data_IF_862165588152
#
_entry.id   IF_862165588152
#
_cell.length_a   1.000
_cell.length_b   1.000
_cell.length_c   1.000
_cell.angle_alpha   90.00
_cell.angle_beta   90.00
_cell.angle_gamma   90.00
#
_symmetry.space_group_name_H-M   'P 1'
#
loop_
_entity.id
_entity.type
_entity.pdbx_description
1 polymer ?
#
# COMPACT_ATOMS: atom_id res chain seq x y z
N UNK A 1 18.16 11.98 -3.61
CA UNK A 1 17.89 11.06 -5.34
C UNK A 1 19.10 9.89 -4.86
N UNK A 2 18.57 9.32 -4.02
CA UNK A 2 19.89 7.83 -3.73
C UNK A 2 20.29 7.00 -4.89
N UNK A 3 20.89 7.71 -5.90
CA UNK A 3 21.72 6.59 -6.62
C UNK A 3 22.62 5.45 -5.80
N UNK A 4 22.03 3.87 -5.80
CA UNK A 4 22.87 2.77 -5.26
C UNK A 4 22.88 2.03 -6.42
N UNK A 5 23.65 1.03 -6.75
CA UNK A 5 24.35 0.25 -7.72
C UNK A 5 23.39 -0.92 -7.40
N UNK A 6 22.15 -0.98 -8.44
CA UNK A 6 21.46 -2.04 -8.37
C UNK A 6 21.14 -3.07 -7.70
N UNK A 7 22.23 -4.07 -7.90
CA UNK A 7 22.50 -5.10 -7.09
C UNK A 7 22.62 -5.37 -5.92
N UNK A 8 23.27 -4.55 -5.23
CA UNK A 8 23.20 -4.48 -3.90
C UNK A 8 21.86 -4.34 -3.26
N UNK A 9 20.86 -3.10 -3.76
CA UNK A 9 19.36 -3.20 -2.96
C UNK A 9 18.94 -4.10 -3.23
N UNK A 10 19.19 -5.16 -5.04
CA UNK A 10 18.56 -6.62 -4.99
C UNK A 10 18.30 -7.67 -4.07
N UNK A 11 19.86 -7.67 -3.83
CA UNK A 11 20.42 -8.73 -2.84
C UNK A 11 19.96 -8.28 -1.39
N UNK A 12 19.58 -7.21 -0.88
CA UNK A 12 19.54 -6.85 0.66
C UNK A 12 17.79 -6.85 0.48
N UNK A 13 16.93 -6.58 -0.29
CA UNK A 13 15.72 -7.07 -0.76
C UNK A 13 15.39 -8.58 -0.40
N UNK A 14 15.93 -9.17 -1.51
CA UNK A 14 16.03 -10.98 -1.58
C UNK A 14 16.48 -10.98 -0.30
N UNK A 15 17.17 -11.01 0.39
CA UNK A 15 17.89 -11.28 2.09
C UNK A 15 16.98 -11.28 2.49
N UNK A 16 16.10 -9.84 2.80
CA UNK A 16 15.06 -9.57 3.73
C UNK A 16 13.82 -10.30 3.57
N UNK A 17 13.49 -10.00 2.50
CA UNK A 17 11.95 -11.24 1.68
C UNK A 17 12.29 -12.77 2.46
N UNK A 18 13.59 -13.47 1.85
CA UNK A 18 13.83 -14.53 1.98
C UNK A 18 13.90 -15.03 3.86
N UNK A 19 15.00 -14.03 4.72
CA UNK A 19 14.26 -14.21 6.07
C UNK A 19 13.09 -13.43 6.84
N UNK A 20 12.33 -12.92 5.96
CA UNK A 20 11.18 -12.73 6.70
C UNK A 20 10.11 -14.13 6.25
N UNK A 21 10.23 -14.82 5.45
CA UNK A 21 9.21 -15.81 4.57
C UNK A 21 9.98 -17.29 5.84
N UNK A 22 11.19 -16.99 6.02
CA UNK A 22 12.04 -17.93 7.14
C UNK A 22 11.12 -17.77 8.53
N UNK A 23 11.22 -16.66 8.73
CA UNK A 23 10.75 -16.14 10.08
C UNK A 23 8.57 -16.59 10.03
N UNK A 24 8.21 -16.50 8.94
CA UNK A 24 7.07 -16.87 9.05
C UNK A 24 6.69 -18.45 8.92
N UNK A 25 7.48 -19.22 7.90
CA UNK A 25 7.92 -20.18 8.09
C UNK A 25 8.00 -21.29 9.26
N UNK A 26 8.89 -20.64 10.45
CA UNK A 26 8.77 -20.90 11.87
C UNK A 26 8.33 -20.75 12.63
N UNK A 27 7.30 -19.52 12.12
CA UNK A 27 6.48 -19.70 13.08
C UNK A 27 5.13 -20.53 13.48
N UNK A 28 5.22 -21.12 11.85
CA UNK A 28 3.54 -21.84 11.42
C UNK A 28 4.50 -23.28 11.81
N UNK A 29 5.84 -23.32 11.86
CA UNK A 29 6.06 -24.70 11.46
C UNK A 29 6.35 -25.16 14.18
N UNK A 30 6.50 -23.74 14.41
CA UNK A 30 6.80 -24.05 15.89
C UNK A 30 5.36 -24.08 16.66
N UNK A 31 4.08 -24.15 15.65
CA UNK A 31 2.67 -24.43 15.37
C UNK A 31 1.98 -25.13 15.16
N UNK A 32 2.49 -26.28 14.61
CA UNK A 32 2.23 -27.04 13.23
C UNK A 32 0.94 -27.84 13.91
N UNK A 33 0.95 -28.57 15.17
CA UNK A 33 -0.12 -29.44 15.72
C UNK A 33 -1.34 -28.64 15.64
N UNK A 34 -1.45 -27.24 16.35
CA UNK A 34 -2.46 -26.40 16.25
C UNK A 34 -3.12 -26.23 14.52
N UNK A 35 -1.96 -26.06 13.83
CA UNK A 35 -2.70 -25.89 12.07
C UNK A 35 -3.28 -27.25 11.75
N UNK A 36 -2.62 -28.52 12.37
CA UNK A 36 -3.58 -29.52 11.73
C UNK A 36 -4.95 -29.47 12.43
N UNK A 37 -4.88 -29.74 13.70
CA UNK A 37 -5.96 -29.88 14.57
C UNK A 37 -7.39 -28.76 13.93
N UNK A 38 -6.66 -27.41 13.36
CA UNK A 38 -7.94 -26.63 12.89
C UNK A 38 -8.21 -27.23 11.89
N UNK A 39 -7.45 -27.94 11.28
CA UNK A 39 -7.94 -28.35 9.90
C UNK A 39 -8.93 -29.55 9.99
N UNK A 40 -8.53 -30.32 10.62
CA UNK A 40 -9.43 -31.40 11.25
C UNK A 40 -10.88 -31.29 12.01
N UNK A 41 -10.93 -30.35 12.71
CA UNK A 41 -11.73 -30.11 13.51
C UNK A 41 -12.83 -28.70 13.27
N UNK A 42 -12.26 -27.85 12.66
CA UNK A 42 -13.19 -26.60 12.30
C UNK A 42 -13.65 -26.66 11.36
N UNK A 43 -15.08 -26.08 11.00
CA UNK A 43 -15.76 -26.55 9.83
C UNK A 43 -15.07 -25.22 8.68
N UNK A 44 -14.88 -25.09 7.67
CA UNK A 44 -14.64 -24.22 6.88
C UNK A 44 -13.17 -23.53 6.98
N UNK A 45 -12.75 -24.38 7.48
CA UNK A 45 -10.84 -23.84 7.95
C UNK A 45 -10.09 -24.10 6.55
N UNK A 46 -10.48 -24.74 5.57
CA UNK A 46 -9.83 -25.58 4.56
C UNK A 46 -10.38 -24.82 3.78
N UNK A 47 -11.90 -23.60 3.32
CA UNK A 47 -12.33 -23.00 2.29
C UNK A 47 -11.48 -21.84 2.50
N UNK A 48 -11.17 -21.17 4.02
CA UNK A 48 -10.32 -20.08 4.41
C UNK A 48 -8.89 -20.04 3.79
N UNK A 49 -8.59 -21.35 4.70
CA UNK A 49 -7.14 -21.53 3.95
C UNK A 49 -6.53 -21.45 2.24
N UNK A 50 -7.89 -22.07 1.59
CA UNK A 50 -7.59 -22.26 0.53
C UNK A 50 -7.79 -20.58 -0.28
N UNK A 51 -8.61 -19.86 0.14
CA UNK A 51 -9.11 -18.62 -0.77
C UNK A 51 -8.08 -17.70 -0.33
N UNK A 52 -7.31 -17.45 0.98
CA UNK A 52 -6.15 -17.11 1.49
C UNK A 52 -5.03 -17.36 0.39
N UNK A 53 -4.91 -18.24 0.70
CA UNK A 53 -3.66 -18.61 -0.12
C UNK A 53 -3.74 -18.36 -1.81
N UNK A 54 -4.81 -18.44 -2.29
CA UNK A 54 -5.13 -18.21 -3.89
C UNK A 54 -4.73 -16.32 -4.09
N UNK A 55 -4.88 -15.75 -2.84
CA UNK A 55 -4.89 -14.42 -2.83
C UNK A 55 -3.22 -13.98 -2.32
N UNK A 56 -2.73 -15.34 -1.60
CA UNK A 56 -1.45 -14.86 -1.53
C UNK A 56 -0.44 -14.81 -2.94
N UNK A 57 -0.70 -16.07 -3.88
CA UNK A 57 -0.02 -16.51 -5.01
C UNK A 57 -0.20 -15.32 -6.04
N UNK A 58 -1.81 -14.41 -6.40
CA UNK A 58 -2.06 -13.32 -7.06
C UNK A 58 -1.01 -12.49 -6.63
N UNK A 59 -1.22 -11.60 -5.32
CA UNK A 59 -0.05 -11.03 -4.83
C UNK A 59 1.00 -11.06 -5.25
N UNK A 60 1.76 -12.30 -5.04
CA UNK A 60 3.16 -12.67 -5.34
C UNK A 60 3.59 -13.02 -6.54
N UNK A 61 2.35 -13.24 -8.05
CA UNK A 61 2.64 -12.79 -9.28
C UNK A 61 2.60 -11.36 -9.02
N UNK A 62 1.53 -10.57 -8.87
CA UNK A 62 1.75 -8.95 -8.84
C UNK A 62 3.23 -8.42 -8.65
N UNK A 63 3.86 -8.68 -7.25
CA UNK A 63 4.89 -8.20 -6.99
C UNK A 63 6.11 -8.52 -8.07
N UNK A 64 6.23 -9.87 -8.20
CA UNK A 64 7.52 -10.63 -8.86
C UNK A 64 7.06 -9.85 -10.61
N UNK A 65 6.01 -9.46 -11.55
CA UNK A 65 5.80 -8.77 -12.10
C UNK A 65 6.66 -7.20 -12.45
N UNK A 66 6.32 -6.51 -11.21
CA UNK A 66 6.98 -5.10 -11.08
C UNK A 66 7.90 -5.45 -10.68
N UNK A 67 8.82 -6.00 -9.60
CA UNK A 67 10.13 -6.30 -9.49
C UNK A 67 10.82 -6.64 -10.67
N UNK A 68 10.32 -7.59 -11.60
CA UNK A 68 11.32 -7.84 -12.76
C UNK A 68 11.15 -6.46 -13.92
N UNK A 69 9.78 -5.46 -13.97
CA UNK A 69 9.77 -4.45 -14.44
C UNK A 69 10.88 -3.63 -14.49
N UNK A 70 11.13 -3.60 -12.63
CA UNK A 70 12.03 -2.21 -12.27
C UNK A 70 13.25 -2.55 -12.69
N UNK A 71 14.00 -4.12 -12.63
CA UNK A 71 15.45 -5.02 -12.93
C UNK A 71 15.29 -4.62 -14.08
N UNK A 72 14.55 -4.66 -15.03
CA UNK A 72 14.62 -4.40 -16.60
C UNK A 72 15.36 -3.27 -17.02
N UNK A 73 15.12 -1.73 -15.94
CA UNK A 73 15.18 -0.51 -15.97
C UNK A 73 16.96 -0.12 -16.25
N UNK A 74 17.31 0.94 -17.31
CA UNK A 74 18.10 1.08 -17.68
C UNK A 74 18.87 1.81 -16.27
N UNK A 75 17.95 2.54 -15.59
CA UNK A 75 18.20 3.44 -14.36
C UNK A 75 17.35 3.19 -13.12
N UNK A 76 17.41 2.24 -12.29
CA UNK A 76 16.47 2.09 -10.89
C UNK A 76 16.47 3.30 -9.87
N UNK A 77 15.42 3.59 -9.83
CA UNK A 77 15.25 4.60 -8.67
C UNK A 77 14.52 3.79 -7.65
N UNK A 78 14.58 3.77 -6.24
CA UNK A 78 13.19 3.87 -5.30
C UNK A 78 12.54 4.38 -5.59
N UNK A 79 12.32 5.18 -5.68
CA UNK A 79 10.88 6.03 -6.34
C UNK A 79 10.34 5.51 -7.02
N UNK A 80 10.70 4.41 -7.76
CA UNK A 80 9.76 3.87 -9.47
C UNK A 80 8.73 3.52 -8.98
N UNK A 81 7.54 3.69 -9.45
CA UNK A 81 6.63 3.36 -9.24
C UNK A 81 6.45 1.69 -9.44
N UNK A 82 7.09 0.87 -10.66
CA UNK A 82 7.24 -0.28 -10.38
C UNK A 82 7.92 -1.07 -9.22
N UNK A 83 8.84 0.00 -8.45
CA UNK A 83 9.64 -0.45 -6.97
C UNK A 83 8.01 -0.27 -5.87
N UNK A 84 8.04 0.80 -5.92
CA UNK A 84 6.82 1.10 -4.60
C UNK A 84 5.90 0.27 -4.56
N UNK A 85 5.10 -0.11 -5.49
CA UNK A 85 3.97 -1.07 -5.83
C UNK A 85 4.53 -2.47 -6.02
N UNK A 86 5.43 -3.07 -6.05
CA UNK A 86 6.53 -4.06 -5.85
C UNK A 86 6.40 -4.56 -4.32
N UNK A 87 6.85 -2.95 -3.62
CA UNK A 87 7.31 -3.11 -2.54
C UNK A 87 5.65 -3.14 -1.38
N UNK A 88 4.58 -2.60 -1.81
CA UNK A 88 3.33 -2.89 -1.28
C UNK A 88 3.07 -4.25 -1.27
N UNK A 89 2.75 -4.83 -2.72
CA UNK A 89 2.47 -6.39 -2.88
C UNK A 89 3.26 -6.97 -1.65
N UNK A 90 4.09 -6.93 -1.89
CA UNK A 90 5.38 -7.60 -0.62
C UNK A 90 4.85 -7.56 0.80
N UNK A 91 4.82 -6.31 0.67
CA UNK A 91 4.39 -6.27 2.53
C UNK A 91 2.72 -7.22 2.82
N UNK A 92 1.91 -6.57 1.47
CA UNK A 92 0.87 -7.21 1.93
C UNK A 92 0.95 -8.95 1.56
N UNK A 93 1.81 -9.52 0.53
CA UNK A 93 1.98 -10.92 0.92
C UNK A 93 2.27 -11.44 2.11
N UNK A 94 3.03 -10.86 2.99
CA UNK A 94 3.64 -11.06 4.44
C UNK A 94 2.36 -10.25 5.54
N UNK A 95 1.98 -9.72 5.12
CA UNK A 95 0.10 -9.43 6.14
C UNK A 95 -0.52 -10.38 5.52
N UNK A 96 -0.89 -10.84 4.94
CA UNK A 96 -1.44 -12.16 4.71
C UNK A 96 -0.85 -13.28 4.88
N UNK A 97 0.34 -13.35 5.01
CA UNK A 97 1.31 -14.92 5.51
C UNK A 97 0.28 -14.52 7.21
N UNK A 98 0.57 -13.70 7.85
CA UNK A 98 0.25 -13.53 9.27
C UNK A 98 -1.09 -13.15 9.08
N UNK A 99 -2.22 -13.37 8.88
CA UNK A 99 -3.40 -13.45 8.32
C UNK A 99 -4.20 -14.43 8.43
N UNK A 100 -3.45 -15.23 7.70
CA UNK A 100 -3.68 -17.18 7.72
C UNK A 100 -3.58 -17.68 8.64
N UNK A 101 -2.70 -17.50 9.19
CA UNK A 101 -1.66 -17.80 10.61
C UNK A 101 -2.79 -17.28 11.86
N UNK A 102 -3.24 -16.20 11.82
CA UNK A 102 -4.17 -15.52 12.81
C UNK A 102 -5.45 -16.29 12.87
N UNK A 103 -6.01 -16.47 11.36
CA UNK A 103 -7.31 -16.95 11.28
C UNK A 103 -7.08 -18.52 11.71
N UNK A 104 -5.70 -19.51 11.43
CA UNK A 104 -6.04 -20.91 11.90
C UNK A 104 -5.81 -20.61 13.44
N UNK A 105 -4.55 -20.48 13.76
CA UNK A 105 -4.39 -19.97 15.61
C UNK A 105 -5.79 -19.15 16.53
N UNK A 106 -6.81 -19.04 15.73
CA UNK A 106 -7.60 -17.85 16.11
C UNK A 106 -8.32 -18.62 17.61
N UNK A 107 -8.76 -20.00 17.57
CA UNK A 107 -8.93 -21.06 19.02
C UNK A 107 -8.18 -21.70 19.52
N UNK A 108 -7.18 -21.32 19.57
CA UNK A 108 -5.65 -21.81 19.94
C UNK A 108 -5.00 -21.16 20.82
N UNK A 109 -4.75 -19.93 20.58
CA UNK A 109 -4.00 -18.86 21.35
C UNK A 109 -4.69 -18.68 22.68
N UNK A 110 -3.56 -18.26 23.83
CA UNK A 110 -3.84 -17.28 24.82
C UNK A 110 -3.86 -15.79 24.13
N UNK A 111 -4.81 -15.13 25.14
CA UNK A 111 -5.38 -14.31 24.46
C UNK A 111 -4.71 -12.93 24.53
N UNK A 112 -2.65 -12.91 25.14
CA UNK A 112 -1.68 -12.42 25.15
C UNK A 112 -1.06 -12.55 23.69
N UNK A 113 -1.03 -13.65 23.69
CA UNK A 113 -0.38 -14.06 22.79
C UNK A 113 -1.11 -13.78 20.75
N UNK A 114 -2.41 -13.92 20.96
CA UNK A 114 -3.49 -13.34 19.83
C UNK A 114 -3.13 -12.11 19.76
N UNK A 115 -3.21 -11.30 20.93
CA UNK A 115 -2.63 -9.83 20.90
C UNK A 115 -1.28 -9.29 20.09
N UNK A 116 -0.83 -10.24 20.49
CA UNK A 116 0.42 -9.96 19.84
C UNK A 116 1.00 -9.93 18.20
N UNK A 117 0.51 -11.00 17.90
CA UNK A 117 0.21 -11.38 16.47
C UNK A 117 -0.74 -10.26 15.79
N UNK A 118 -2.23 -9.71 16.62
CA UNK A 118 -2.91 -9.29 16.48
C UNK A 118 -2.19 -7.82 16.01
N UNK A 119 -1.21 -7.31 16.77
CA UNK A 119 -0.77 -6.24 16.65
C UNK A 119 0.87 -6.09 15.80
N UNK A 120 1.02 -7.15 15.26
CA UNK A 120 2.19 -7.55 14.24
C UNK A 120 1.36 -7.37 13.23
N UNK A 121 0.38 -7.95 12.75
CA UNK A 121 -1.28 -7.63 11.67
C UNK A 121 -1.16 -6.46 11.67
N UNK A 122 -1.72 -5.34 12.26
CA UNK A 122 -1.53 -3.87 11.83
C UNK A 122 -0.23 -3.11 12.01
N UNK A 123 0.57 -3.80 12.60
CA UNK A 123 2.12 -2.87 12.14
C UNK A 123 2.25 -2.54 10.53
N UNK A 124 1.85 -4.55 10.33
CA UNK A 124 2.38 -4.60 8.96
C UNK A 124 1.26 -4.10 7.63
N UNK A 125 0.07 -3.90 7.96
CA UNK A 125 -0.51 -2.71 7.72
C UNK A 125 -0.58 -1.11 7.31
N UNK A 126 0.28 -0.99 8.78
CA UNK A 126 0.22 0.84 8.34
C UNK A 126 2.14 0.70 7.66
N UNK A 127 2.78 0.16 7.46
CA UNK A 127 4.51 -0.36 6.37
C UNK A 127 3.82 -0.43 5.65
N UNK A 128 2.43 -1.05 4.87
CA UNK A 128 2.28 -1.25 3.47
C UNK A 128 1.38 0.07 2.62
N UNK A 129 1.52 1.01 4.03
CA UNK A 129 0.89 2.38 3.09
C UNK A 129 2.19 3.18 3.02
N UNK A 130 3.52 3.32 3.40
CA UNK A 130 4.54 3.73 3.55
C UNK A 130 4.92 3.72 2.07
N UNK A 131 4.92 3.54 0.78
CA UNK A 131 5.08 3.25 -0.05
C UNK A 131 4.75 3.79 -1.33
N UNK A 132 3.12 3.57 -0.53
CA UNK A 132 2.01 4.75 -1.04
C UNK A 132 1.47 6.24 -1.38
N UNK A 133 2.38 6.52 0.08
CA UNK A 133 2.57 7.74 0.62
C UNK A 133 3.47 8.41 0.21
N UNK A 134 5.05 7.53 -0.16
CA UNK A 134 6.27 7.64 -0.65
C UNK A 134 5.75 8.54 -2.04
N UNK A 135 5.37 7.66 -2.84
CA UNK A 135 4.48 8.00 -4.61
C UNK A 135 3.99 9.33 -4.44
N UNK A 136 2.81 9.38 -3.44
CA UNK A 136 1.94 10.59 -3.76
C UNK A 136 1.83 11.93 -2.97
N UNK A 137 2.78 11.59 -1.68
CA UNK A 137 3.15 12.77 -0.87
C UNK A 137 3.98 14.29 -1.88
N UNK A 138 4.68 13.62 -3.24
CA UNK A 138 5.23 14.41 -3.77
C UNK A 138 4.62 14.84 -4.57
N UNK A 139 3.37 14.57 -5.33
CA UNK A 139 2.46 14.95 -5.78
C UNK A 139 1.78 16.31 -5.40
N UNK A 140 0.89 15.78 -3.94
CA UNK A 140 0.92 17.24 -2.77
C UNK A 140 1.46 18.51 -2.72
N UNK A 141 2.97 17.88 -2.23
CA UNK A 141 3.66 19.06 -2.42
C UNK A 141 4.05 20.25 -3.27
N UNK A 142 4.12 19.35 -4.83
CA UNK A 142 4.31 20.28 -5.92
C UNK A 142 2.57 20.96 -6.22
N UNK A 143 1.96 20.17 -5.90
CA UNK A 143 0.43 20.43 -6.28
C UNK A 143 0.21 21.92 -4.86
N UNK A 144 0.64 22.09 -3.77
CA UNK A 144 0.65 23.56 -2.87
C UNK A 144 2.12 24.32 -3.15
N UNK A 145 2.75 23.76 -3.92
CA UNK A 145 3.92 25.06 -4.12
C UNK A 145 2.87 25.44 -5.82
N UNK A 146 2.33 24.87 -6.40
CA UNK A 146 1.39 25.64 -8.11
C UNK A 146 0.27 26.70 -7.23
N UNK A 147 -0.22 26.70 -5.84
CA UNK A 147 -1.61 26.94 -5.63
C UNK A 147 -1.18 28.50 -4.79
N UNK A 148 0.22 28.84 -4.95
CA UNK A 148 0.49 29.47 -3.86
C UNK A 148 1.12 31.02 -4.49
N UNK A 149 1.33 30.87 -5.93
CA UNK A 149 1.49 31.84 -7.07
C UNK A 149 1.73 33.15 -7.02
N UNK A 150 0.76 33.41 -6.38
CA UNK A 150 -0.05 34.61 -6.02
C UNK A 150 0.72 35.43 -4.49
N UNK A 151 0.55 34.70 -3.48
CA UNK A 151 1.14 35.14 -2.53
C UNK A 151 2.56 34.74 -2.05
N UNK A 152 3.37 33.64 -2.67
CA UNK A 152 4.41 33.93 -2.67
C UNK A 152 5.70 34.53 -3.52
N UNK A 153 5.19 35.82 -3.90
CA UNK A 153 5.73 36.54 -5.00
C UNK A 153 6.07 37.80 -4.27
N UNK A 154 5.97 37.82 -2.84
CA UNK A 154 6.41 38.97 -2.36
C UNK A 154 7.78 38.59 -0.86
N UNK A 155 7.06 37.53 -0.80
CA UNK A 155 8.14 36.32 0.09
C UNK A 155 9.28 36.08 -0.17
N UNK A 156 9.59 35.66 -1.69
CA UNK A 156 10.45 34.96 -2.24
C UNK A 156 11.22 35.47 -3.17
N UNK A 157 11.55 36.73 -3.23
CA UNK A 157 12.34 37.51 -4.10
C UNK A 157 13.51 37.57 -3.71
N UNK A 158 13.83 36.92 -2.31
CA UNK A 158 14.86 37.06 -1.50
C UNK A 158 15.48 35.60 -0.99
N UNK A 159 14.29 34.61 -1.35
CA UNK A 159 15.21 33.18 -1.45
C UNK A 159 15.30 32.76 -2.59
N UNK A 160 14.78 32.84 -3.71
CA UNK A 160 14.99 31.93 -5.18
C UNK A 160 16.30 31.89 -5.91
N UNK A 161 17.34 32.17 -4.78
CA UNK A 161 18.55 31.45 -5.44
C UNK A 161 18.64 30.07 -4.85
N UNK A 162 18.80 28.72 -5.05
CA UNK A 162 19.89 27.65 -4.60
C UNK A 162 18.09 26.46 -3.79
N UNK A 163 18.10 25.75 -4.61
CA UNK A 163 18.50 24.11 -4.15
C UNK A 163 17.12 23.50 -3.37
N UNK A 164 16.04 24.01 -3.61
CA UNK A 164 14.86 23.59 -2.97
C UNK A 164 14.14 22.12 -3.04
N UNK A 165 14.67 21.43 -3.72
CA UNK A 165 14.49 19.89 -4.17
C UNK A 165 15.10 19.00 -2.48
N UNK A 166 15.83 19.45 -1.88
CA UNK A 166 16.49 18.63 -0.94
C UNK A 166 15.71 18.84 0.56
N UNK A 167 14.67 20.55 0.18
CA UNK A 167 13.90 20.50 1.62
C UNK A 167 12.93 19.79 1.05
N UNK A 168 12.02 19.97 0.45
CA UNK A 168 10.86 19.18 -0.30
C UNK A 168 10.91 17.78 0.34
N UNK A 169 11.72 17.32 -0.19
CA UNK A 169 11.76 15.68 0.33
C UNK A 169 12.12 15.34 1.68
N UNK A 170 13.29 16.34 1.99
CA UNK A 170 12.86 16.26 3.76
C UNK A 170 11.65 16.49 4.26
N UNK A 171 11.21 17.13 4.04
CA UNK A 171 9.60 17.35 4.86
C UNK A 171 9.08 15.91 4.36
N UNK A 172 8.88 16.00 2.74
CA UNK A 172 8.25 14.17 2.54
C UNK A 172 8.74 13.32 3.25
N UNK A 173 10.05 13.10 3.81
CA UNK A 173 10.25 11.50 5.14
C UNK A 173 9.58 12.32 6.26
N UNK A 174 9.76 13.36 6.70
CA UNK A 174 9.14 13.47 8.01
C UNK A 174 8.18 13.17 8.29
N UNK A 175 7.03 13.71 7.44
CA UNK A 175 5.88 13.67 7.72
C UNK A 175 5.57 12.38 7.54
N UNK A 176 5.81 11.64 6.31
CA UNK A 176 5.64 9.92 6.35
C UNK A 176 6.18 9.10 7.54
N UNK A 177 7.63 9.59 8.52
CA UNK A 177 7.82 9.27 9.30
C UNK A 177 6.83 9.38 10.79
N UNK A 178 6.44 10.73 10.58
CA UNK A 178 5.48 11.29 11.85
C UNK A 178 4.22 10.19 11.70
N UNK A 179 3.62 9.95 10.98
CA UNK A 179 2.02 9.14 10.24
C UNK A 179 2.73 8.11 10.70
N UNK A 180 4.03 7.73 10.65
CA UNK A 180 4.19 6.03 11.01
C UNK A 180 4.41 5.77 12.33
N UNK A 181 4.94 6.82 12.71
CA UNK A 181 5.85 6.36 14.09
C UNK A 181 4.08 6.50 14.93
N UNK A 182 3.30 7.46 14.90
CA UNK A 182 2.20 7.99 15.72
C UNK A 182 1.57 6.66 15.31
N UNK A 183 1.18 5.82 14.10
CA UNK A 183 0.21 4.98 14.09
C UNK A 183 1.22 3.51 14.77
N UNK A 184 1.80 3.58 14.60
CA UNK A 184 2.98 2.28 15.61
C UNK A 184 2.82 2.69 17.38
N UNK A 185 2.77 4.03 17.76
CA UNK A 185 2.94 4.05 18.74
C UNK A 185 0.88 3.52 19.26
N UNK A 186 0.43 4.25 18.38
CA UNK A 186 -1.26 3.89 18.48
C UNK A 186 -1.39 2.30 19.20
N UNK A 187 -0.66 1.02 17.46
CA UNK A 187 -1.03 0.11 17.51
C UNK A 187 -0.67 -0.23 19.07
N UNK A 188 1.15 -0.21 19.29
CA UNK A 188 1.68 -0.82 20.46
C UNK A 188 0.75 -0.25 21.92
N UNK A 189 -0.08 0.80 22.25
CA UNK A 189 -0.75 1.04 23.54
C UNK A 189 -2.15 0.58 23.67
N UNK A 190 -2.61 0.08 22.73
CA UNK A 190 -4.01 -0.97 22.82
C UNK A 190 -4.24 -2.06 23.91
N UNK A 191 -5.01 -1.97 24.50
CA UNK A 191 -4.23 -2.79 25.84
C UNK A 191 -5.26 -4.32 25.55
N UNK A 192 -6.72 -4.41 24.74
CA UNK A 192 -7.07 -5.37 24.36
C UNK A 192 -7.48 -5.59 22.89
N UNK A 193 -8.14 -6.98 22.58
CA UNK A 193 -7.95 -7.47 20.80
C UNK A 193 -9.26 -6.61 20.46
N UNK A 194 -10.20 -6.63 21.75
CA UNK A 194 -11.40 -5.46 20.96
C UNK A 194 -11.01 -3.90 20.34
N UNK A 195 -10.56 -3.51 20.91
CA UNK A 195 -9.80 -1.91 20.44
C UNK A 195 -8.52 -1.89 19.83
N UNK A 196 -7.68 -3.24 19.32
CA UNK A 196 -7.01 -3.25 18.40
C UNK A 196 -7.38 -3.43 17.13
N UNK A 197 -8.47 -4.34 17.45
CA UNK A 197 -9.56 -4.96 16.12
C UNK A 197 -10.00 -3.48 15.45
N UNK A 198 -10.76 -2.54 15.95
CA UNK A 198 -11.18 -0.89 15.85
C UNK A 198 -10.31 -0.15 15.44
N UNK A 199 -8.95 -0.58 15.31
CA UNK A 199 -7.92 0.03 14.60
C UNK A 199 -8.25 0.02 13.11
N UNK A 200 -8.34 -1.31 12.47
CA UNK A 200 -8.85 -0.72 10.96
C UNK A 200 -9.52 0.20 10.64
N UNK A 201 -9.92 1.08 11.32
CA UNK A 201 -10.96 2.20 10.88
C UNK A 201 -10.50 3.53 10.52
N UNK A 202 -9.09 3.44 11.23
CA UNK A 202 -8.08 4.52 11.14
C UNK A 202 -7.05 4.16 9.90
N UNK A 203 -7.21 3.17 9.35
CA UNK A 203 -6.77 2.68 7.93
C UNK A 203 -7.36 3.47 6.66
N UNK A 204 -8.81 3.63 6.98
CA UNK A 204 -9.78 4.10 5.98
C UNK A 204 -9.72 5.75 5.50
N UNK A 205 -9.27 6.71 6.23
CA UNK A 205 -8.47 7.96 5.93
C UNK A 205 -7.12 7.68 5.27
N UNK A 206 -6.29 6.98 5.57
CA UNK A 206 -4.82 6.71 4.67
C UNK A 206 -5.68 6.41 3.24
N UNK A 207 -6.25 4.89 3.34
CA UNK A 207 -6.71 4.83 1.85
C UNK A 207 -7.81 6.05 1.02
N UNK A 208 -8.77 6.64 1.54
CA UNK A 208 -8.92 8.14 1.05
C UNK A 208 -8.03 9.12 0.56
N UNK A 209 -6.76 9.25 1.52
CA UNK A 209 -5.66 10.01 1.34
C UNK A 209 -5.38 9.75 -0.21
N UNK A 210 -4.60 8.65 0.09
CA UNK A 210 -4.07 8.00 -1.23
C UNK A 210 -4.90 7.59 -2.64
N UNK A 211 -6.30 7.31 -2.67
CA UNK A 211 -7.02 7.52 -3.70
C UNK A 211 -6.96 8.91 -4.15
N UNK A 212 -7.44 10.11 -3.29
CA UNK A 212 -7.43 11.37 -3.63
C UNK A 212 -6.46 12.30 -4.03
N UNK A 213 -4.93 11.70 -3.73
CA UNK A 213 -3.72 12.22 -4.24
C UNK A 213 -3.90 11.46 -5.73
N UNK A 214 -4.08 10.25 -5.79
CA UNK A 214 -3.61 9.90 -7.45
C UNK A 214 -4.51 9.96 -8.67
N UNK A 215 -6.21 10.60 -7.85
CA UNK A 215 -6.80 11.78 -8.61
C UNK A 215 -6.54 12.61 -8.65
N UNK A 216 -5.55 13.51 -8.30
CA UNK A 216 -4.90 14.94 -7.91
C UNK A 216 -4.06 14.96 -9.02
N UNK A 217 -3.61 13.61 -9.02
CA UNK A 217 -2.16 13.01 -9.82
C UNK A 217 -2.78 13.36 -11.16
N UNK A 218 -3.93 12.70 -11.50
CA UNK A 218 -4.54 12.51 -13.14
C UNK A 218 -5.16 13.75 -13.30
N UNK A 219 -5.63 14.48 -12.42
CA UNK A 219 -5.47 16.23 -12.51
C UNK A 219 -5.02 17.04 -12.78
N UNK A 220 -3.44 16.54 -12.20
CA UNK A 220 -2.37 17.59 -12.69
C UNK A 220 -1.38 17.09 -14.03
N UNK A 221 -2.32 15.98 -14.53
CA UNK A 221 -1.21 15.30 -15.64
C UNK A 221 -0.12 14.72 -15.10
N UNK A 222 0.09 14.53 -14.05
CA UNK A 222 1.75 13.94 -13.54
C UNK A 222 1.31 12.36 -13.58
N UNK A 223 2.60 11.42 -13.43
CA UNK A 223 2.31 9.60 -13.76
C UNK A 223 2.26 9.56 -15.08
N UNK A 224 2.42 10.14 -15.96
CA UNK A 224 1.90 9.94 -17.47
C UNK A 224 2.32 8.24 -18.10
N UNK A 225 3.59 7.85 -17.36
CA UNK A 225 3.12 5.94 -17.74
C UNK A 225 2.58 5.26 -17.09
N UNK A 226 1.75 5.51 -16.08
CA UNK A 226 0.30 4.92 -15.33
C UNK A 226 -0.73 5.48 -15.66
N UNK A 227 -2.30 4.85 -15.22
CA UNK A 227 -3.37 5.15 -15.38
C UNK A 227 -4.00 5.75 -14.10
N UNK A 228 -3.52 7.01 -14.07
CA UNK A 228 -3.71 7.61 -12.72
C UNK A 228 -5.01 7.65 -11.92
N UNK A 229 -6.23 7.81 -13.12
CA UNK A 229 -7.76 7.31 -12.57
C UNK A 229 -8.11 5.95 -12.27
N UNK A 230 -7.49 5.31 -12.82
CA UNK A 230 -7.81 3.89 -12.73
C UNK A 230 -7.84 3.70 -11.41
N UNK A 231 -6.61 4.14 -10.35
CA UNK A 231 -5.58 3.65 -9.56
C UNK A 231 -6.64 4.39 -8.11
N UNK A 232 -6.55 5.54 -8.92
CA UNK A 232 -7.54 6.10 -7.89
C UNK A 232 -8.83 6.09 -7.82
N UNK A 233 -9.52 5.17 -8.75
CA UNK A 233 -10.59 4.11 -8.46
C UNK A 233 -10.75 3.22 -7.73
N UNK A 234 -9.93 2.71 -8.05
CA UNK A 234 -9.33 0.80 -7.43
C UNK A 234 -8.86 1.31 -6.13
N UNK A 235 -8.08 2.17 -5.33
CA UNK A 235 -7.98 2.53 -4.08
C UNK A 235 -9.72 3.22 -3.24
N UNK A 236 -10.25 3.64 -4.16
CA UNK A 236 -11.67 4.37 -3.63
C UNK A 236 -12.62 3.02 -3.47
N UNK A 237 -12.55 2.08 -4.29
CA UNK A 237 -13.02 1.10 -3.96
C UNK A 237 -12.57 0.18 -2.70
N UNK A 238 -11.34 0.20 -2.65
CA UNK A 238 -11.03 -0.85 -1.63
C UNK A 238 -10.57 0.12 -0.12
N UNK A 239 -11.35 1.61 -0.22
CA UNK A 239 -12.15 1.91 0.86
C UNK A 239 -12.99 1.45 1.43
N UNK A 240 -14.01 1.48 0.55
CA UNK A 240 -15.39 0.92 0.17
C UNK A 240 -15.61 -0.58 0.67
N UNK A 241 -14.49 -0.87 0.45
CA UNK A 241 -14.68 -2.82 0.47
C UNK A 241 -14.16 -2.85 2.21
N UNK A 242 -13.58 -1.84 2.79
CA UNK A 242 -12.71 -2.11 4.57
C UNK A 242 -13.86 -1.69 4.84
N UNK A 243 -14.31 -0.88 4.78
CA UNK A 243 -15.64 -0.02 5.65
C UNK A 243 -16.98 -1.39 5.00
N UNK A 244 -17.33 -1.59 4.30
CA UNK A 244 -18.29 -2.89 4.29
C UNK A 244 -17.96 -3.91 4.92
N UNK A 245 -16.30 -4.20 4.61
CA UNK A 245 -15.96 -5.45 5.62
C UNK A 245 -16.31 -5.15 7.16
N UNK A 246 -15.89 -4.11 7.86
CA UNK A 246 -16.31 -3.56 9.05
C UNK A 246 -17.65 -3.66 9.64
N UNK A 247 -18.64 -2.84 8.59
CA UNK A 247 -20.44 -2.88 8.83
C UNK A 247 -20.46 -4.25 8.70
N UNK A 248 -20.19 -4.95 7.99
CA UNK A 248 -20.72 -6.95 7.54
C UNK A 248 -20.26 -7.29 8.77
N UNK A 249 -18.86 -7.38 9.12
CA UNK A 249 -18.76 -8.18 10.54
C UNK A 249 -19.38 -7.51 12.00
N UNK A 250 -20.19 -6.72 11.74
CA UNK A 250 -20.77 -5.94 12.56
C UNK A 250 -22.00 -6.77 12.92
N UNK A 251 -22.64 -7.13 11.72
CA UNK A 251 -23.97 -7.23 11.39
C UNK A 251 -24.27 -8.63 11.37
N UNK A 252 -22.94 -9.91 10.73
CA UNK A 252 -23.15 -10.55 10.34
C UNK A 252 -22.12 -11.45 11.07
N UNK A 253 -21.28 -11.50 11.92
CA UNK A 253 -20.07 -11.98 12.97
C UNK A 253 -19.01 -12.22 11.47
N UNK A 254 -18.04 -13.15 12.08
CA UNK A 254 -16.91 -14.08 11.34
C UNK A 254 -17.81 -15.01 10.79
N UNK A 255 -18.72 -15.00 9.66
CA UNK A 255 -18.53 -16.44 9.23
C UNK A 255 -17.33 -16.68 8.21
N UNK A 256 -17.12 -18.31 7.44
CA UNK A 256 -16.40 -18.40 6.55
C UNK A 256 -16.93 -17.76 5.13
N UNK A 257 -18.74 -17.81 5.26
CA UNK A 257 -19.00 -16.99 3.37
C UNK A 257 -18.60 -15.58 3.80
N UNK A 258 -18.42 -14.96 4.45
CA UNK A 258 -18.03 -13.58 4.82
C UNK A 258 -16.29 -13.25 4.31
N UNK A 259 -15.49 -14.37 4.89
CA UNK A 259 -14.17 -14.27 4.57
C UNK A 259 -13.92 -14.31 3.02
N UNK A 260 -14.76 -15.79 2.56
CA UNK A 260 -14.95 -15.56 1.32
C UNK A 260 -15.08 -14.66 0.26
N UNK A 261 -16.17 -14.07 0.28
CA UNK A 261 -16.26 -12.98 -0.74
C UNK A 261 -15.92 -11.71 -0.24
N UNK A 262 -15.40 -11.45 0.80
CA UNK A 262 -14.75 -10.10 1.14
C UNK A 262 -13.12 -10.66 0.37
N UNK A 263 -12.22 -11.55 0.45
CA UNK A 263 -10.96 -12.14 0.20
C UNK A 263 -10.97 -11.76 -1.73
N UNK A 264 -12.33 -12.63 -2.17
CA UNK A 264 -12.68 -12.23 -3.57
C UNK A 264 -12.62 -10.56 -4.27
N UNK A 265 -13.29 -10.03 -3.52
CA UNK A 265 -13.80 -8.62 -3.87
C UNK A 265 -12.00 -8.09 -3.69
N UNK A 266 -11.60 -8.40 -2.76
CA UNK A 266 -10.30 -7.88 -2.90
C UNK A 266 -9.26 -8.03 -3.84
N UNK A 267 -9.03 -9.21 -4.20
CA UNK A 267 -8.63 -9.72 -5.16
C UNK A 267 -8.78 -9.12 -6.31
N UNK A 268 -10.03 -8.82 -6.75
CA UNK A 268 -10.54 -8.64 -7.70
C UNK A 268 -10.31 -6.77 -8.29
N UNK A 269 -10.92 -6.22 -7.08
CA UNK A 269 -10.02 -4.99 -6.53
C UNK A 269 -8.37 -4.32 -7.00
N UNK A 270 -7.74 -5.38 -6.20
CA UNK A 270 -6.25 -5.50 -6.93
C UNK A 270 -5.56 -6.09 -8.16
N UNK A 271 -6.50 -6.58 -9.08
CA UNK A 271 -6.45 -6.91 -10.45
C UNK A 271 -6.61 -5.34 -10.79
N UNK A 272 -7.83 -4.81 -10.64
CA UNK A 272 -7.98 -3.67 -11.14
C UNK A 272 -6.92 -2.35 -10.89
N UNK A 273 -6.18 -2.37 -10.08
CA UNK A 273 -4.97 -1.84 -9.47
C UNK A 273 -3.89 -1.80 -10.44
N UNK A 274 -3.61 -3.20 -10.49
CA UNK A 274 -2.73 -3.95 -11.15
C UNK A 274 -2.70 -3.83 -12.79
N UNK A 275 -3.49 -3.87 -13.19
CA UNK A 275 -3.89 -3.57 -14.93
C UNK A 275 -3.84 -2.24 -15.12
N UNK A 276 -4.25 -1.33 -14.12
CA UNK A 276 -3.96 0.58 -14.36
C UNK A 276 -2.22 0.39 -14.36
N UNK A 277 -1.45 -0.21 -13.98
CA UNK A 277 0.15 0.10 -13.64
C UNK A 277 0.26 -0.73 -14.93
N UNK A 278 0.09 -1.69 -15.40
CA UNK A 278 1.00 -2.02 -16.59
C UNK A 278 0.05 -1.20 -18.49
N UNK A 279 -1.34 -1.06 -18.13
CA UNK A 279 -1.79 -0.40 -19.34
C UNK A 279 -0.81 1.09 -19.33
N UNK A 280 0.08 1.22 -20.36
CA UNK A 280 0.40 2.54 -21.15
C UNK A 280 -0.81 3.45 -21.44
N UNK A 281 -0.88 4.41 -20.64
CA UNK A 281 -1.90 5.81 -21.29
C UNK A 281 -2.01 5.94 -22.78
N UNK A 282 -2.55 5.70 -23.27
CA UNK A 282 -2.31 6.62 -24.48
C UNK A 282 -2.39 8.21 -24.49
N UNK A 283 -1.43 8.87 -24.91
CA UNK A 283 -1.23 10.13 -24.83
C UNK A 283 -2.06 10.68 -25.69
N UNK A 284 -3.13 11.33 -25.06
CA UNK A 284 -4.10 12.36 -25.58
C UNK A 284 -3.34 13.20 -25.91
N UNK A 285 -3.51 13.62 -27.06
CA UNK A 285 -2.72 14.64 -27.79
C UNK A 285 -3.45 15.77 -27.45
N UNK A 286 -3.38 16.39 -26.70
CA UNK A 286 -3.96 17.43 -26.39
C UNK A 286 -3.28 18.69 -26.33
N UNK A 287 -2.48 18.77 -27.45
CA UNK A 287 -1.88 19.81 -28.36
C UNK A 287 -2.57 20.01 -29.44
N UNK A 288 -3.75 21.27 -29.52
CA UNK A 288 -4.12 21.54 -30.47
C UNK A 288 -4.91 23.40 -29.95
N UNK A 289 -5.10 23.23 -28.74
CA UNK A 289 -5.99 24.44 -28.07
C UNK A 289 -5.77 25.37 -27.18
N UNK A 290 -4.37 25.02 -26.71
CA UNK A 290 -3.21 26.00 -25.74
C UNK A 290 -2.09 27.06 -26.58
N UNK A 291 -1.94 26.69 -27.71
CA UNK A 291 -0.48 27.74 -28.27
C UNK A 291 -1.38 28.42 -29.31
N UNK A 292 -2.20 28.88 -29.28
CA UNK A 292 -3.08 29.58 -30.28
C UNK A 292 -3.88 30.64 -29.88
N UNK A 293 -3.14 31.32 -28.99
CA UNK A 293 -3.08 33.18 -29.08
C UNK A 293 -2.09 33.83 -29.09
N UNK A 294 -1.06 33.28 -29.06
CA UNK A 294 0.22 34.36 -29.04
C UNK A 294 0.88 34.90 -30.58
N UNK A 295 0.31 34.53 -31.58
CA UNK A 295 0.71 34.20 -32.80
C UNK A 295 -0.21 35.29 -34.17
N UNK A 296 -0.90 36.51 -33.45
CA UNK A 296 -2.06 37.49 -33.83
C UNK A 296 -1.40 38.91 -33.63
N UNK A 297 -0.38 38.99 -33.23
CA UNK A 297 0.15 40.22 -33.40
C UNK A 297 1.74 40.88 -33.36
N UNK A 298 2.33 40.16 -34.81
CA UNK A 298 3.58 40.73 -35.65
C UNK A 298 2.99 41.41 -36.31
#
# INVERSE_FOLDING_TARGET
>A
MIYMKSRKIFYLLMVLFFFGLLLVFYIYYCNWDYFLDTIANEEGSLIVITIIGIRILVLTGMMAILFKKWFEQEVQYLSDIPFLFGLFFLILVFGKLIDLFYNIMYFHLTDTLFLIILKFRFILMWLNMIPLFLMTFEIWLFSLSLKNRKLFKIVVIKTMKLQDNTYLTSVKYKLIEFIAISELIITLMMPNIETVSSIIILAIPSFLLVSWLFYKAFKLQRLKKINTRIIATGFLLYSISTITRVIWQMFFGKTVLYIFISEIVDVGIFLVIFYALLKKVKEVVIIKNQLEPYNKNI
#
